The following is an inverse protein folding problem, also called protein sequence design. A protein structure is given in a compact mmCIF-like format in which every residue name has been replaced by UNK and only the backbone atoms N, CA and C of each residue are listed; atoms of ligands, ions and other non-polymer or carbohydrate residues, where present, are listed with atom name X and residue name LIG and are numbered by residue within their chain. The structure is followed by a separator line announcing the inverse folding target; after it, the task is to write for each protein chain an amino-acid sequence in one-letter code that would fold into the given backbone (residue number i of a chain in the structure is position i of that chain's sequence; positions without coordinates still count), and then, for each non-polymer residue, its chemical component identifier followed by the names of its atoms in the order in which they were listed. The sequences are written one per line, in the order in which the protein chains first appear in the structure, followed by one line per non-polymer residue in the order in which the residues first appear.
data_IF_828361608919
#
_entry.id   IF_828361608919
#
_cell.length_a   1.000
_cell.length_b   1.000
_cell.length_c   1.000
_cell.angle_alpha   90.00
_cell.angle_beta   90.00
_cell.angle_gamma   90.00
#
_symmetry.space_group_name_H-M   'P 1'
#
loop_
_entity.id
_entity.type
_entity.pdbx_description
1 polymer ?
#
# COMPACT_ATOMS: atom_id res chain seq x y z
N UNK A 1 -0.46 -34.58 7.00
CA UNK A 1 -2.01 -34.40 7.04
C UNK A 1 -2.76 -33.62 5.45
N UNK A 2 -3.51 -33.78 5.34
CA UNK A 2 -3.89 -33.00 4.03
C UNK A 2 -4.52 -32.09 4.59
N UNK A 3 -4.13 -30.93 4.23
CA UNK A 3 -4.94 -29.91 4.08
C UNK A 3 -5.37 -28.92 2.96
N UNK A 4 -6.68 -28.23 3.53
CA UNK A 4 -7.79 -28.52 2.15
C UNK A 4 -8.14 -26.47 2.41
N UNK A 5 -8.31 -26.09 1.63
CA UNK A 5 -9.02 -24.64 1.29
C UNK A 5 -10.59 -24.76 1.00
N UNK A 6 -11.04 -24.23 1.70
CA UNK A 6 -12.25 -24.01 1.93
C UNK A 6 -12.86 -22.26 2.00
N UNK A 7 -13.81 -22.21 1.28
CA UNK A 7 -14.26 -20.94 1.27
C UNK A 7 -15.23 -20.56 2.45
N UNK A 8 -15.20 -19.27 2.69
CA UNK A 8 -15.86 -18.63 4.30
C UNK A 8 -16.37 -17.49 3.94
N UNK A 9 -17.49 -17.19 4.43
CA UNK A 9 -17.76 -15.59 4.49
C UNK A 9 -17.13 -14.77 5.68
N UNK A 10 -16.56 -14.29 4.84
CA UNK A 10 -15.57 -12.90 6.07
C UNK A 10 -16.97 -11.90 6.91
N UNK A 11 -16.73 -11.85 7.89
CA UNK A 11 -17.41 -10.69 8.32
C UNK A 11 -17.61 -9.83 8.04
N UNK A 12 -18.08 -8.54 7.24
CA UNK A 12 -18.22 -7.34 7.24
C UNK A 12 -17.89 -7.24 5.45
N UNK A 13 -17.19 -8.37 5.07
CA UNK A 13 -17.54 -8.38 3.34
C UNK A 13 -18.28 -7.66 2.45
N UNK A 14 -17.95 -6.85 1.62
CA UNK A 14 -19.72 -6.32 1.03
C UNK A 14 -19.40 -7.17 -0.82
N UNK A 15 -20.51 -7.28 -0.96
CA UNK A 15 -20.19 -7.52 -3.03
C UNK A 15 -20.11 -6.67 -3.78
N UNK A 16 -19.47 -6.32 -4.56
CA UNK A 16 -18.85 -5.38 -6.18
C UNK A 16 -18.72 -5.99 -7.18
N UNK A 17 -19.50 -6.06 -8.44
CA UNK A 17 -19.40 -6.61 -9.62
C UNK A 17 -19.68 -8.02 -9.49
N UNK A 18 -20.25 -8.37 -8.32
CA UNK A 18 -20.94 -9.60 -8.58
C UNK A 18 -20.26 -10.74 -7.90
N UNK A 19 -18.90 -10.13 -6.86
CA UNK A 19 -17.85 -10.55 -6.15
C UNK A 19 -17.61 -10.00 -5.08
N UNK A 20 -17.54 -10.66 -3.79
CA UNK A 20 -17.15 -10.90 -2.24
C UNK A 20 -15.87 -9.93 -2.32
N UNK A 21 -15.77 -9.14 -1.56
CA UNK A 21 -14.62 -7.92 -1.21
C UNK A 21 -14.47 -7.95 0.59
N UNK A 22 -13.48 -9.38 1.32
CA UNK A 22 -12.70 -9.88 0.49
C UNK A 22 -13.10 -11.38 0.68
N UNK A 23 -12.65 -12.36 -0.45
CA UNK A 23 -12.97 -13.54 -0.36
C UNK A 23 -12.37 -14.17 0.43
N UNK A 24 -13.06 -15.33 1.63
CA UNK A 24 -12.21 -16.13 2.48
C UNK A 24 -11.94 -17.41 2.12
N UNK A 25 -10.85 -17.74 2.81
CA UNK A 25 -10.79 -18.85 2.54
C UNK A 25 -10.21 -19.60 3.74
N UNK A 26 -10.40 -20.75 4.42
CA UNK A 26 -10.56 -21.33 5.69
C UNK A 26 -9.38 -22.27 5.30
N UNK A 27 -8.05 -22.50 6.21
CA UNK A 27 -7.20 -23.53 5.95
C UNK A 27 -8.07 -24.79 7.17
N UNK A 28 -7.70 -26.12 6.70
CA UNK A 28 -8.36 -26.69 7.21
C UNK A 28 -7.46 -28.67 6.98
N UNK A 29 -7.00 -28.82 8.57
CA UNK A 29 -6.84 -29.85 8.47
C UNK A 29 -7.57 -31.28 8.63
N UNK A 30 -7.49 -32.29 8.01
CA UNK A 30 -8.00 -33.19 7.21
C UNK A 30 -7.69 -34.78 9.16
N UNK A 31 -7.12 -33.89 9.49
CA UNK A 31 -6.65 -34.44 10.71
C UNK A 31 -7.56 -34.72 12.32
N UNK A 32 -8.20 -34.56 13.61
CA UNK A 32 -8.67 -34.71 14.68
C UNK A 32 -8.60 -33.12 14.92
N UNK A 33 -10.20 -32.61 14.90
CA UNK A 33 -10.70 -31.24 15.60
C UNK A 33 -10.29 -30.46 16.36
N UNK A 34 -9.14 -29.27 15.81
CA UNK A 34 -8.89 -28.20 16.57
C UNK A 34 -7.16 -28.13 16.46
N UNK A 35 -6.83 -29.38 15.76
CA UNK A 35 -5.36 -28.81 15.44
C UNK A 35 -5.12 -27.78 14.46
N UNK A 36 -4.30 -26.75 15.29
CA UNK A 36 -3.94 -25.84 13.52
C UNK A 36 -2.88 -26.52 12.80
N UNK A 37 -3.19 -26.27 11.82
CA UNK A 37 -2.51 -27.06 10.10
C UNK A 37 -0.78 -26.81 10.44
N UNK A 38 -0.18 -27.53 10.30
CA UNK A 38 1.33 -27.49 10.07
C UNK A 38 1.83 -25.94 8.97
N UNK A 39 2.50 -25.27 9.14
CA UNK A 39 3.21 -23.97 8.25
C UNK A 39 3.09 -25.05 7.41
N UNK A 40 4.17 -25.60 6.97
CA UNK A 40 4.80 -26.39 5.83
C UNK A 40 3.56 -27.16 4.96
N UNK A 41 2.36 -27.80 5.94
CA UNK A 41 1.34 -28.17 4.69
C UNK A 41 0.68 -26.89 4.17
N UNK A 42 0.48 -25.99 4.96
CA UNK A 42 -0.45 -24.89 4.95
C UNK A 42 0.25 -23.85 3.55
N UNK A 43 1.74 -23.95 4.01
CA UNK A 43 2.48 -23.31 2.97
C UNK A 43 2.42 -24.03 1.37
N UNK A 44 2.36 -25.51 1.36
CA UNK A 44 2.55 -26.45 0.37
C UNK A 44 0.68 -26.31 -0.38
N UNK A 45 0.48 -25.79 0.04
CA UNK A 45 -1.18 -25.76 0.29
C UNK A 45 -1.34 -24.34 -0.76
N UNK A 46 -1.09 -22.80 -0.25
CA UNK A 46 -0.77 -21.84 -0.89
C UNK A 46 -0.27 -22.29 -2.38
N UNK A 47 1.30 -22.46 -2.45
CA UNK A 47 2.06 -22.88 -3.29
C UNK A 47 1.16 -23.50 -4.55
N UNK A 48 0.49 -24.50 -4.26
CA UNK A 48 -0.51 -25.26 -5.16
C UNK A 48 -1.53 -24.46 -6.19
N UNK A 49 -2.51 -23.93 -4.66
CA UNK A 49 -3.29 -22.37 -5.25
C UNK A 49 -2.38 -21.71 -5.98
N UNK A 50 -1.45 -21.24 -5.81
CA UNK A 50 -0.61 -20.59 -6.77
C UNK A 50 -0.31 -21.03 -7.52
N UNK A 51 0.26 -22.05 -7.98
CA UNK A 51 1.07 -22.76 -9.15
C UNK A 51 -0.81 -23.17 -10.62
N UNK A 52 -1.23 -23.21 -9.48
CA UNK A 52 -3.10 -23.63 -10.52
C UNK A 52 -3.67 -22.46 -11.36
N UNK A 53 -3.10 -21.36 -10.86
CA UNK A 53 -3.28 -20.04 -10.89
C UNK A 53 -4.95 -19.37 -10.75
N UNK A 54 -5.32 -20.43 -9.53
CA UNK A 54 -7.06 -19.94 -9.00
C UNK A 54 -6.43 -19.30 -7.68
N UNK A 55 -5.50 -18.82 -7.21
CA UNK A 55 -5.20 -17.55 -6.66
C UNK A 55 -5.01 -16.21 -7.19
N UNK A 56 -4.72 -16.10 -8.33
CA UNK A 56 -5.12 -15.10 -9.55
C UNK A 56 -6.40 -14.62 -9.59
N UNK A 57 -7.20 -15.86 -10.18
CA UNK A 57 -8.82 -15.79 -10.48
C UNK A 57 -9.13 -15.59 -9.36
N UNK A 58 -8.86 -15.64 -8.28
CA UNK A 58 -9.66 -15.13 -7.19
C UNK A 58 -9.04 -13.44 -6.68
N UNK A 59 -8.60 -13.40 -7.04
CA UNK A 59 -7.45 -11.87 -6.82
C UNK A 59 -8.00 -10.81 -8.17
N UNK A 60 -8.10 -11.41 -9.25
CA UNK A 60 -8.42 -10.91 -10.05
C UNK A 60 -10.35 -10.66 -10.07
N UNK A 61 -10.86 -11.66 -9.60
CA UNK A 61 -12.35 -11.65 -9.27
C UNK A 61 -13.08 -10.63 -8.05
N UNK A 62 -12.48 -10.71 -6.61
CA UNK A 62 -12.53 -10.29 -5.45
C UNK A 62 -11.43 -9.29 -4.93
N UNK A 63 -10.01 -9.20 -6.00
CA UNK A 63 -9.22 -8.20 -5.24
C UNK A 63 -8.45 -8.05 -4.20
N UNK A 64 -9.01 -9.02 -3.34
CA UNK A 64 -8.62 -9.20 -1.75
C UNK A 64 -8.87 -10.46 -1.39
N UNK A 65 -7.76 -11.52 -0.66
CA UNK A 65 -8.12 -12.64 -0.83
C UNK A 65 -8.12 -13.36 1.00
N UNK A 66 -8.90 -13.43 2.11
CA UNK A 66 -8.29 -13.90 2.93
C UNK A 66 -7.98 -14.79 3.30
N UNK A 67 -7.12 -15.16 4.03
CA UNK A 67 -6.95 -16.45 4.19
C UNK A 67 -6.44 -16.72 6.08
N UNK A 68 -7.35 -17.82 6.53
CA UNK A 68 -7.42 -17.83 7.81
C UNK A 68 -6.89 -19.61 8.38
N UNK A 69 -6.53 -19.53 9.54
CA UNK A 69 -5.73 -20.55 10.16
C UNK A 69 -4.83 -21.41 9.52
N UNK A 70 -3.87 -20.62 9.04
CA UNK A 70 -2.59 -20.99 8.30
C UNK A 70 -1.49 -21.52 9.57
N UNK A 71 -1.30 -22.14 10.03
CA UNK A 71 -0.57 -22.18 11.05
C UNK A 71 -0.30 -21.55 12.55
N UNK A 72 0.80 -21.40 12.88
CA UNK A 72 1.24 -20.32 14.42
C UNK A 72 1.11 -18.96 13.70
N UNK A 73 0.83 -17.55 14.38
CA UNK A 73 1.29 -16.47 13.69
C UNK A 73 2.55 -16.56 14.35
N UNK A 74 3.45 -15.93 13.25
CA UNK A 74 4.99 -15.58 13.64
C UNK A 74 5.36 -14.56 12.58
N UNK A 75 6.33 -13.79 12.08
CA UNK A 75 6.68 -13.32 11.16
C UNK A 75 7.51 -14.37 10.14
N UNK A 76 8.36 -15.48 10.74
CA UNK A 76 8.98 -16.29 9.59
C UNK A 76 7.42 -17.40 9.13
N UNK A 77 6.03 -17.87 9.84
CA UNK A 77 5.46 -18.38 9.74
C UNK A 77 4.56 -17.31 8.42
N UNK A 78 4.62 -16.18 8.64
CA UNK A 78 4.33 -15.41 7.33
C UNK A 78 5.05 -15.28 6.43
N UNK A 79 6.24 -15.07 6.68
CA UNK A 79 7.31 -15.22 5.60
C UNK A 79 6.99 -16.19 4.69
N UNK A 80 6.93 -17.33 5.19
CA UNK A 80 6.75 -19.22 4.34
C UNK A 80 5.38 -19.12 3.75
N UNK A 81 4.16 -18.73 4.25
CA UNK A 81 3.50 -18.64 3.74
C UNK A 81 2.71 -18.11 2.46
N UNK A 82 3.41 -16.35 2.51
CA UNK A 82 3.34 -15.47 1.62
C UNK A 82 4.11 -16.14 0.39
N UNK A 83 6.12 -16.74 0.55
CA UNK A 83 6.50 -16.24 -0.54
C UNK A 83 5.98 -17.82 -0.87
N UNK A 84 5.50 -18.98 -0.08
CA UNK A 84 4.81 -19.94 -1.13
C UNK A 84 3.97 -19.57 -1.77
N UNK A 85 2.60 -18.75 -1.57
CA UNK A 85 1.72 -18.49 -2.47
C UNK A 85 2.11 -17.33 -3.61
N UNK A 86 3.03 -16.13 -3.10
CA UNK A 86 3.44 -15.38 -4.84
C UNK A 86 4.59 -15.96 -5.17
N UNK A 87 5.20 -16.96 -4.82
CA UNK A 87 6.65 -17.42 -5.56
C UNK A 87 5.54 -18.87 -6.55
N UNK A 88 4.40 -19.22 -6.32
CA UNK A 88 3.29 -20.34 -6.99
C UNK A 88 2.92 -19.46 -7.96
N UNK A 89 2.58 -17.81 -7.62
CA UNK A 89 1.81 -17.41 -8.82
C UNK A 89 3.33 -16.61 -10.20
N UNK A 90 4.68 -17.20 -9.51
CA UNK A 90 5.64 -17.01 -10.59
C UNK A 90 5.93 -14.94 -9.99
N UNK A 91 5.19 -14.65 -9.11
CA UNK A 91 6.29 -13.08 -8.56
C UNK A 91 7.25 -12.93 -7.92
N UNK A 92 8.11 -12.30 -7.24
CA UNK A 92 9.36 -11.86 -6.90
C UNK A 92 9.05 -10.59 -5.88
N UNK A 93 10.08 -10.86 -5.25
CA UNK A 93 9.94 -9.50 -3.81
C UNK A 93 10.28 -8.11 -4.44
N UNK A 94 9.37 -7.46 -4.34
CA UNK A 94 9.50 -5.89 -4.73
C UNK A 94 10.98 -5.29 -3.41
N UNK A 95 11.15 -4.13 -4.49
CA UNK A 95 12.78 -3.60 -4.25
C UNK A 95 11.91 -2.19 -4.01
N UNK A 96 12.33 -1.89 -2.82
CA UNK A 96 11.37 -0.29 -2.15
C UNK A 96 12.52 0.72 -2.83
N UNK A 97 12.08 1.74 -3.07
CA UNK A 97 12.82 2.66 -3.65
C UNK A 97 12.26 4.04 -3.34
N UNK A 98 12.61 4.80 -2.29
CA UNK A 98 11.44 6.23 -2.05
C UNK A 98 10.62 6.57 -0.87
N UNK A 99 11.29 5.60 0.14
CA UNK A 99 10.32 5.05 1.32
C UNK A 99 10.47 6.03 2.11
N UNK A 100 9.30 6.66 2.51
CA UNK A 100 8.93 7.81 3.36
C UNK A 100 8.38 7.40 4.79
N UNK A 101 9.23 6.75 5.23
CA UNK A 101 9.12 5.87 6.79
C UNK A 101 10.19 4.99 7.27
N UNK A 102 9.57 4.88 9.03
CA UNK A 102 10.81 3.36 9.31
C UNK A 102 9.77 2.45 9.07
N UNK A 103 10.47 1.05 8.19
CA UNK A 103 10.19 -0.26 8.25
C UNK A 103 11.19 -1.05 9.04
N UNK A 104 10.84 -2.25 9.80
CA UNK A 104 11.82 -3.01 10.69
C UNK A 104 11.80 -4.24 9.80
N UNK A 105 12.66 -4.68 9.75
CA UNK A 105 12.93 -5.91 9.20
C UNK A 105 12.28 -7.08 9.92
N UNK A 106 11.77 -7.91 10.04
CA UNK A 106 11.58 -9.12 11.18
C UNK A 106 11.26 -10.91 10.65
N UNK A 107 11.57 -10.94 9.05
CA UNK A 107 12.32 -12.08 8.54
C UNK A 107 12.17 -11.92 7.19
N UNK A 108 12.46 -12.80 6.04
CA UNK A 108 12.82 -12.67 5.02
C UNK A 108 11.91 -12.40 3.73
N UNK A 109 12.15 -11.31 3.12
CA UNK A 109 10.75 -10.13 3.00
C UNK A 109 9.62 -9.74 3.61
N UNK A 110 9.62 -9.71 4.77
CA UNK A 110 8.80 -9.26 5.46
C UNK A 110 9.21 -8.10 6.39
N UNK A 111 8.53 -7.11 6.83
CA UNK A 111 8.60 -5.96 7.83
C UNK A 111 7.49 -5.18 8.00
N UNK A 112 7.60 -5.06 9.80
CA UNK A 112 6.76 -4.14 10.83
C UNK A 112 6.01 -2.78 8.95
N UNK A 113 4.54 -2.73 9.52
CA UNK A 113 3.98 -1.57 8.41
C UNK A 113 3.92 -0.84 8.93
N UNK A 114 3.87 0.50 8.73
CA UNK A 114 4.38 2.00 9.30
C UNK A 114 4.00 2.24 10.83
N UNK A 115 4.79 2.37 11.41
CA UNK A 115 4.97 2.60 12.82
C UNK A 115 4.94 4.10 13.13
N UNK A 116 4.26 4.66 12.65
CA UNK A 116 3.74 5.95 13.02
C UNK A 116 2.60 6.10 13.99
N UNK A 117 1.85 7.29 14.62
CA UNK A 117 1.39 7.05 15.47
C UNK A 117 0.33 6.05 15.87
N UNK A 118 -0.27 5.38 16.88
CA UNK A 118 -1.60 4.49 17.02
C UNK A 118 -2.55 5.57 16.88
N UNK A 119 -2.22 6.60 17.36
CA UNK A 119 -3.99 7.77 17.36
C UNK A 119 -3.94 8.26 15.95
N UNK A 120 -3.32 8.16 14.79
CA UNK A 120 -3.16 8.46 13.48
C UNK A 120 -3.91 7.95 12.45
N UNK A 121 -4.92 8.44 11.60
CA UNK A 121 -5.48 7.53 10.81
C UNK A 121 -4.49 7.67 9.57
N UNK A 122 -4.81 6.78 9.21
CA UNK A 122 -4.07 6.82 7.68
C UNK A 122 -4.98 6.06 6.81
N UNK A 123 -5.09 7.39 6.02
CA UNK A 123 -6.26 7.40 5.15
C UNK A 123 -5.97 6.43 3.55
N UNK A 124 -7.27 5.80 3.29
CA UNK A 124 -7.19 5.30 2.06
C UNK A 124 -5.81 5.64 0.60
N UNK A 125 -4.83 4.76 0.10
CA UNK A 125 -4.38 4.97 -0.53
C UNK A 125 -3.66 3.53 -1.33
N UNK A 126 -3.47 3.55 -2.88
CA UNK A 126 -2.98 2.67 -3.12
C UNK A 126 -1.40 2.67 -3.00
N UNK A 127 -0.84 1.82 -2.25
CA UNK A 127 0.92 1.78 -2.00
C UNK A 127 1.61 1.98 -3.38
N UNK A 128 2.78 3.24 -3.43
CA UNK A 128 3.49 2.98 -4.11
C UNK A 128 3.74 2.46 -5.92
N UNK A 129 2.11 3.27 -6.86
CA UNK A 129 1.61 2.90 -7.69
C UNK A 129 2.72 2.44 -8.88
N UNK A 130 3.16 0.80 -8.91
CA UNK A 130 2.35 -0.61 -8.73
C UNK A 130 2.81 -1.69 -7.50
N UNK A 131 2.03 -2.29 -7.52
CA UNK A 131 2.19 -3.47 -6.97
C UNK A 131 1.83 -4.70 -5.45
N UNK A 132 1.15 -5.57 -5.56
CA UNK A 132 0.64 -6.74 -4.68
C UNK A 132 1.12 -6.13 -3.27
N UNK A 133 0.36 -6.59 -2.30
CA UNK A 133 0.97 -6.37 -1.12
C UNK A 133 0.42 -7.36 0.17
N UNK A 134 0.51 -7.92 0.98
CA UNK A 134 0.20 -8.80 1.75
C UNK A 134 0.08 -7.78 3.03
N UNK A 135 -0.90 -7.56 4.31
CA UNK A 135 -1.53 -7.19 5.31
C UNK A 135 -1.59 -8.23 6.29
N UNK A 136 -0.82 -8.68 7.15
CA UNK A 136 -1.25 -9.89 8.17
C UNK A 136 -0.80 -9.40 9.58
N UNK A 137 -1.43 -9.86 10.46
CA UNK A 137 -1.34 -9.58 12.45
C UNK A 137 -2.18 -8.69 12.81
N UNK A 138 -3.26 -8.41 13.76
CA UNK A 138 -4.34 -7.43 14.09
C UNK A 138 -4.76 -7.85 15.96
N UNK A 139 -5.17 -7.15 16.39
CA UNK A 139 -5.55 -7.21 17.69
C UNK A 139 -6.25 -5.46 17.60
N UNK A 140 -7.23 -4.89 17.18
CA UNK A 140 -7.82 -3.67 17.13
C UNK A 140 -7.40 -3.09 16.25
N UNK A 141 -8.23 -1.70 15.95
CA UNK A 141 -7.57 -1.01 14.65
C UNK A 141 -7.59 -1.80 13.12
N UNK A 142 -8.98 -1.32 12.67
CA UNK A 142 -9.00 -2.40 11.59
C UNK A 142 -8.02 -1.73 10.62
N UNK A 143 -7.92 -2.56 9.60
CA UNK A 143 -7.29 -2.44 8.50
C UNK A 143 -8.59 -1.69 7.01
N UNK A 144 -8.87 -0.69 7.12
CA UNK A 144 -9.80 -0.41 6.21
C UNK A 144 -9.80 -0.62 4.44
N UNK A 145 -10.08 -0.94 3.70
CA UNK A 145 -10.22 -1.22 2.49
C UNK A 145 -11.37 -1.04 1.49
N UNK A 146 -10.98 -0.49 0.13
CA UNK A 146 -11.90 -0.24 -0.70
C UNK A 146 -12.01 -0.67 -1.66
N UNK A 147 -12.95 -0.84 -2.43
CA UNK A 147 -12.83 -1.46 -4.16
C UNK A 147 -12.37 0.02 -4.93
N UNK A 148 -11.46 -0.13 -5.62
CA UNK A 148 -11.12 1.06 -6.20
C UNK A 148 -11.61 1.64 -7.46
N UNK A 149 -12.69 0.03 -7.95
CA UNK A 149 -13.49 0.42 -9.33
C UNK A 149 -14.45 0.62 -8.87
N UNK A 150 -15.71 0.61 -7.43
CA UNK A 150 -16.14 1.36 -6.73
C UNK A 150 -16.27 2.65 -6.32
N UNK A 151 -14.78 2.77 -5.83
CA UNK A 151 -14.62 4.31 -5.47
C UNK A 151 -14.78 5.15 -6.92
N UNK A 152 -14.26 4.51 -7.78
CA UNK A 152 -14.43 5.47 -8.86
C UNK A 152 -15.72 5.70 -9.43
N UNK A 153 -16.32 4.74 -9.24
CA UNK A 153 -17.49 5.00 -9.72
C UNK A 153 -18.90 5.70 -8.71
N UNK A 154 -18.06 6.03 -7.56
CA UNK A 154 -18.66 6.87 -6.71
C UNK A 154 -18.20 8.17 -6.82
N UNK A 155 -16.94 8.08 -6.90
CA UNK A 155 -16.47 9.84 -7.32
C UNK A 155 -16.60 10.41 -8.50
N UNK A 156 -16.95 9.53 -9.49
CA UNK A 156 -17.30 9.94 -10.70
C UNK A 156 -19.03 10.89 -11.15
N UNK A 157 -19.49 9.67 -9.75
CA UNK A 157 -21.35 10.30 -9.55
C UNK A 157 -20.93 11.72 -8.49
N UNK A 158 -20.16 11.59 -7.60
CA UNK A 158 -20.67 12.65 -7.02
C UNK A 158 -19.83 13.66 -7.09
N UNK A 159 -18.38 13.90 -7.56
CA UNK A 159 -17.06 14.85 -8.14
C UNK A 159 -16.72 14.69 -9.46
N UNK A 160 -17.51 14.84 -10.41
CA UNK A 160 -17.33 14.54 -11.88
C UNK A 160 -15.91 15.26 -12.33
N UNK A 161 -15.97 16.62 -11.74
CA UNK A 161 -15.21 17.88 -12.88
C UNK A 161 -13.94 17.30 -12.25
N UNK A 162 -13.63 16.41 -11.36
CA UNK A 162 -12.18 16.06 -10.20
C UNK A 162 -11.78 14.48 -11.17
N UNK A 163 -12.78 13.99 -11.80
CA UNK A 163 -12.97 12.74 -12.37
C UNK A 163 -11.91 13.15 -13.69
N UNK A 164 -12.57 14.21 -13.95
CA UNK A 164 -12.50 14.91 -15.89
C UNK A 164 -10.98 15.35 -16.04
N UNK A 165 -10.70 16.69 -14.75
CA UNK A 165 -9.54 17.50 -14.80
C UNK A 165 -8.02 16.60 -14.68
N UNK A 166 -8.62 15.23 -13.61
CA UNK A 166 -7.65 13.84 -13.71
C UNK A 166 -7.30 13.39 -14.71
N UNK A 167 -8.07 13.26 -15.48
CA UNK A 167 -7.93 12.09 -16.55
C UNK A 167 -7.60 13.00 -17.72
N UNK A 168 -7.47 14.35 -17.63
CA UNK A 168 -7.13 15.57 -18.73
C UNK A 168 -5.26 15.50 -17.93
N UNK A 169 -5.23 15.40 -17.15
CA UNK A 169 -4.24 16.47 -16.82
C UNK A 169 -3.08 15.32 -15.61
N UNK A 170 -3.49 14.78 -15.21
CA UNK A 170 -3.09 13.47 -14.58
C UNK A 170 -2.46 14.31 -13.09
N UNK A 171 -1.71 13.41 -12.10
CA UNK A 171 -1.65 14.22 -10.78
C UNK A 171 -0.19 14.55 -10.86
N UNK A 172 0.47 15.28 -10.13
CA UNK A 172 1.50 15.66 -9.44
C UNK A 172 1.61 15.42 -8.52
N UNK A 173 2.26 14.06 -7.84
CA UNK A 173 2.35 13.43 -6.47
C UNK A 173 3.88 13.95 -6.19
N UNK A 174 3.59 15.24 -4.99
CA UNK A 174 5.25 15.92 -4.19
C UNK A 174 5.34 15.98 -3.27
N UNK A 175 6.76 15.52 -2.90
CA UNK A 175 7.91 15.19 -2.36
C UNK A 175 8.31 15.59 -1.35
N UNK A 176 9.06 16.08 -0.64
CA UNK A 176 10.24 16.27 0.27
C UNK A 176 10.87 15.67 1.08
N UNK A 177 11.85 15.11 0.81
CA UNK A 177 13.06 14.07 1.69
C UNK A 177 13.89 15.77 1.74
N UNK A 178 14.39 15.67 3.54
CA UNK A 178 15.17 16.56 4.19
C UNK A 178 16.50 15.81 4.16
N UNK A 179 17.45 16.82 4.09
CA UNK A 179 19.04 16.14 4.24
C UNK A 179 19.24 15.37 5.30
N UNK A 180 20.12 14.60 5.62
CA UNK A 180 21.16 13.64 6.28
C UNK A 180 20.91 14.91 7.62
N UNK A 181 20.67 14.41 8.95
CA UNK A 181 20.97 15.31 9.97
C UNK A 181 20.18 16.24 10.47
N UNK A 182 19.47 16.60 9.19
CA UNK A 182 17.91 17.52 9.47
C UNK A 182 16.97 16.79 9.81
N UNK A 183 16.62 15.72 9.85
CA UNK A 183 15.46 15.16 10.00
C UNK A 183 14.68 15.52 10.97
N UNK A 184 13.12 15.06 10.81
CA UNK A 184 11.47 15.62 11.69
C UNK A 184 11.99 14.95 12.83
N UNK A 185 11.46 15.77 13.75
CA UNK A 185 11.30 14.80 15.28
C UNK A 185 10.61 13.63 15.41
N UNK A 186 9.74 13.62 14.17
CA UNK A 186 8.29 12.10 14.63
C UNK A 186 9.18 11.27 13.36
N UNK A 187 9.00 11.92 12.31
CA UNK A 187 9.31 11.46 10.95
C UNK A 187 11.23 11.47 10.47
N UNK A 188 12.03 10.41 11.18
CA UNK A 188 13.15 10.22 11.05
C UNK A 188 13.84 9.95 9.41
N UNK A 189 13.09 9.89 8.72
CA UNK A 189 13.38 9.72 7.29
C UNK A 189 14.18 10.62 6.14
N UNK A 190 15.37 10.42 5.53
CA UNK A 190 15.87 11.27 5.08
C UNK A 190 16.27 11.03 3.45
N UNK A 191 16.35 11.48 2.37
CA UNK A 191 16.87 11.12 0.82
C UNK A 191 18.05 10.13 0.69
N UNK A 192 18.90 9.92 1.79
CA UNK A 192 20.43 9.20 1.75
C UNK A 192 19.85 7.65 2.54
N UNK A 193 18.49 7.91 3.26
CA UNK A 193 18.23 6.69 4.25
C UNK A 193 18.30 5.01 2.82
N UNK A 194 18.66 4.26 3.54
CA UNK A 194 19.12 2.91 2.42
C UNK A 194 17.70 2.72 1.98
N UNK A 195 16.56 2.67 2.63
CA UNK A 195 15.43 2.75 2.05
C UNK A 195 14.50 3.89 0.86
N UNK A 196 15.10 5.00 1.03
CA UNK A 196 15.23 6.33 0.26
C UNK A 196 14.96 6.42 -0.87
N UNK A 197 16.66 6.53 -1.28
CA UNK A 197 17.48 6.77 -2.15
C UNK A 197 19.41 6.27 -2.22
N UNK A 198 19.26 5.94 -1.22
CA UNK A 198 20.59 5.52 -0.37
C UNK A 198 21.22 4.64 -1.28
N UNK A 199 20.66 3.47 -1.55
CA UNK A 199 20.67 2.15 -1.52
C UNK A 199 22.19 1.50 -2.40
N UNK A 200 22.76 2.66 -2.89
CA UNK A 200 23.96 2.44 -3.31
C UNK A 200 25.22 3.30 -2.96
N UNK A 201 24.83 3.82 -1.94
CA UNK A 201 26.12 5.09 -1.11
C UNK A 201 26.77 4.14 0.09
N UNK A 202 28.13 4.53 -0.16
CA UNK A 202 29.16 3.93 0.91
C UNK A 202 29.90 4.88 1.78
N UNK A 203 30.09 4.93 2.64
CA UNK A 203 30.72 5.85 3.54
C UNK A 203 32.18 6.63 3.16
N UNK A 204 32.61 6.10 1.99
CA UNK A 204 34.09 6.87 1.11
C UNK A 204 33.38 7.56 -0.24
N UNK A 205 32.02 8.24 -0.35
CA UNK A 205 31.40 8.59 -1.58
C UNK A 205 31.20 10.06 -0.81
N UNK A 206 32.10 10.85 -2.03
CA UNK A 206 32.17 12.52 -1.80
C UNK A 206 30.56 12.98 -2.15
N UNK A 207 30.45 14.29 -1.71
CA UNK A 207 29.49 15.14 -2.10
C UNK A 207 28.64 15.08 -3.13
N UNK A 208 29.51 14.82 -4.37
CA UNK A 208 28.98 15.00 -5.77
C UNK A 208 28.68 13.11 -6.14
N UNK A 209 29.75 12.53 -5.37
CA UNK A 209 29.05 11.26 -5.81
C UNK A 209 27.96 10.78 -5.03
N UNK A 210 27.83 11.49 -4.14
CA UNK A 210 26.65 10.86 -3.12
C UNK A 210 25.32 11.23 -3.93
N UNK A 211 25.23 12.68 -4.72
CA UNK A 211 24.02 13.31 -5.28
C UNK A 211 23.83 12.58 -6.40
N UNK A 212 25.41 12.07 -7.08
CA UNK A 212 24.70 11.08 -8.58
C UNK A 212 24.25 10.01 -8.36
N UNK A 213 24.54 9.16 -7.13
CA UNK A 213 23.68 8.04 -6.80
C UNK A 213 22.74 8.08 -6.53
N UNK A 214 22.41 9.19 -5.75
CA UNK A 214 20.76 9.68 -5.13
C UNK A 214 20.10 9.52 -6.32
N UNK A 215 20.47 10.96 -7.08
CA UNK A 215 19.53 11.06 -8.75
C UNK A 215 19.48 10.23 -9.52
N UNK A 216 20.40 9.06 -9.57
CA UNK A 216 20.22 7.26 -9.97
C UNK A 216 19.26 6.66 -10.00
N UNK A 217 18.62 6.99 -8.49
CA UNK A 217 17.75 5.91 -7.58
C UNK A 217 16.22 7.11 -8.10
N UNK A 218 16.74 8.38 -7.75
CA UNK A 218 15.08 9.18 -8.02
C UNK A 218 14.83 9.15 -9.38
N UNK A 219 15.49 8.57 -10.35
CA UNK A 219 15.65 8.87 -11.99
C UNK A 219 14.57 7.45 -12.33
N UNK A 220 14.83 6.32 -11.14
CA UNK A 220 13.64 5.43 -11.38
C UNK A 220 12.50 5.43 -11.28
N UNK A 221 11.78 6.45 -10.21
CA UNK A 221 10.53 7.10 -10.10
C UNK A 221 10.42 7.90 -10.74
N UNK A 222 10.99 9.59 -10.77
CA UNK A 222 10.64 10.39 -11.81
C UNK A 222 12.12 10.98 -12.26
N UNK A 223 12.03 12.16 -13.22
CA UNK A 223 12.74 13.34 -13.82
C UNK A 223 12.59 14.25 -12.98
N UNK A 224 11.69 14.85 -12.98
CA UNK A 224 11.13 16.11 -11.87
C UNK A 224 11.51 16.12 -10.22
N UNK A 225 12.66 15.94 -10.54
CA UNK A 225 13.43 16.69 -8.87
C UNK A 225 14.51 18.10 -9.22
N UNK A 226 14.66 18.32 -8.10
CA UNK A 226 15.45 19.44 -7.31
C UNK A 226 15.99 19.49 -6.00
N UNK A 227 17.01 19.74 -5.87
CA UNK A 227 18.28 20.17 -4.35
C UNK A 227 17.91 21.50 -4.57
N UNK A 228 16.97 21.57 -2.99
CA UNK A 228 17.03 22.74 -2.08
C UNK A 228 18.16 23.17 -1.74
N UNK A 229 18.14 24.81 -1.57
CA UNK A 229 19.64 25.41 -1.04
C UNK A 229 19.64 25.16 0.69
N UNK A 230 18.58 24.06 1.06
CA UNK A 230 18.63 23.62 2.54
C UNK A 230 19.11 22.18 2.44
N UNK A 231 19.74 22.11 1.22
CA UNK A 231 19.69 20.15 1.10
C UNK A 231 19.05 19.40 1.21
N UNK A 232 17.91 19.56 1.01
CA UNK A 232 16.28 18.54 0.79
C UNK A 232 16.72 18.28 -0.62
N UNK A 233 16.04 17.44 -1.11
CA UNK A 233 15.60 16.73 -2.13
C UNK A 233 14.30 16.93 -2.45
N UNK A 234 13.44 17.55 -3.37
CA UNK A 234 11.98 17.78 -3.81
C UNK A 234 12.19 16.97 -5.05
N UNK A 235 10.90 16.26 -5.15
CA UNK A 235 10.41 15.33 -6.47
C UNK A 235 8.82 15.55 -6.55
N UNK A 236 8.71 15.55 -8.05
CA UNK A 236 7.42 15.08 -8.28
C UNK A 236 7.14 13.64 -9.37
N UNK A 237 6.40 13.01 -8.60
CA UNK A 237 5.91 11.77 -9.71
C UNK A 237 4.64 12.17 -10.45
N UNK A 238 5.01 12.12 -11.76
CA UNK A 238 3.73 12.56 -12.67
C UNK A 238 3.14 10.59 -12.71
N UNK A 239 1.63 11.09 -12.43
CA UNK A 239 0.88 9.63 -12.44
C UNK A 239 -0.88 9.78 -12.80
N UNK A 240 -1.00 8.97 -13.62
CA UNK A 240 -2.46 9.38 -14.77
C UNK A 240 -3.48 9.54 -12.93
N UNK A 241 -3.67 9.17 -12.24
CA UNK A 241 -4.62 8.87 -11.18
C UNK A 241 -6.13 8.39 -11.43
N UNK A 242 -6.52 7.89 -12.24
CA UNK A 242 -6.74 6.98 -12.82
C UNK A 242 -6.46 5.84 -13.76
N UNK A 243 -6.83 4.77 -13.61
CA UNK A 243 -5.96 3.62 -14.07
C UNK A 243 -7.26 2.97 -14.63
N UNK A 244 -6.25 2.03 -15.94
CA UNK A 244 -7.54 0.68 -16.48
C UNK A 244 -7.27 -0.69 -15.54
N UNK A 245 -8.32 -1.25 -15.37
CA UNK A 245 -7.98 -2.88 -14.69
C UNK A 245 -7.44 -3.82 -15.88
N UNK A 246 -6.34 -4.27 -15.92
CA UNK A 246 -5.84 -5.35 -17.19
C UNK A 246 -7.16 -6.64 -17.82
N UNK A 247 -7.55 -7.39 -17.11
CA UNK A 247 -8.86 -8.20 -17.20
C UNK A 247 -9.89 -7.70 -17.71
N UNK A 248 -10.42 -6.19 -17.56
CA UNK A 248 -12.01 -5.98 -17.48
C UNK A 248 -12.08 -4.58 -18.17
N UNK A 249 -10.59 -3.77 -18.05
CA UNK A 249 -10.70 -2.11 -18.93
C UNK A 249 -11.64 -1.25 -18.10
N UNK A 250 -11.88 -1.97 -16.57
CA UNK A 250 -12.57 -0.74 -16.01
C UNK A 250 -11.64 -0.24 -15.27
N UNK A 251 -12.44 1.16 -15.45
CA UNK A 251 -11.66 2.28 -14.76
C UNK A 251 -11.57 2.02 -13.19
N UNK A 252 -10.67 2.32 -12.45
CA UNK A 252 -10.13 2.26 -11.43
C UNK A 252 -9.26 3.49 -10.18
N UNK A 253 -9.76 3.98 -9.33
CA UNK A 253 -9.51 4.72 -8.25
C UNK A 253 -7.96 4.48 -8.06
N UNK A 254 -6.68 4.58 -8.77
CA UNK A 254 -5.35 4.35 -8.31
C UNK A 254 -4.55 5.58 -7.64
N UNK A 255 -4.58 6.18 -6.93
CA UNK A 255 -3.37 7.01 -6.26
C UNK A 255 -3.76 7.23 -5.03
N UNK A 256 -2.65 7.77 -4.10
CA UNK A 256 -2.27 8.50 -3.26
C UNK A 256 -3.00 9.70 -2.56
N UNK A 257 -4.03 10.22 -3.08
CA UNK A 257 -4.28 11.91 -3.29
C UNK A 257 -5.46 12.13 -2.17
N UNK A 258 -6.34 10.72 -1.49
CA UNK A 258 -6.39 11.05 -0.25
C UNK A 258 -5.97 10.67 1.06
N UNK A 259 -5.18 10.03 0.50
CA UNK A 259 -3.72 9.49 1.52
C UNK A 259 -3.12 10.82 2.27
N UNK A 260 -2.66 12.04 0.72
CA UNK A 260 -1.53 12.92 0.91
C UNK A 260 -2.74 14.34 1.53
N UNK A 261 -3.86 14.55 0.93
CA UNK A 261 -4.78 15.64 1.84
C UNK A 261 -5.48 15.42 2.87
N UNK A 262 -5.58 14.02 3.55
CA UNK A 262 -6.03 13.95 4.54
C UNK A 262 -4.49 13.94 5.60
N UNK A 263 -3.33 13.33 5.45
CA UNK A 263 -2.40 13.76 6.42
C UNK A 263 -2.57 14.87 6.90
N UNK A 264 -1.82 16.22 5.65
CA UNK A 264 -1.97 17.39 5.35
C UNK A 264 -2.97 17.98 6.32
N UNK A 265 -4.14 17.65 5.94
CA UNK A 265 -5.34 18.35 7.13
C UNK A 265 -4.89 18.55 7.90
N UNK A 266 -4.88 17.00 8.45
CA UNK A 266 -5.19 16.62 10.05
C UNK A 266 -3.54 17.08 10.83
N UNK A 267 -2.55 17.32 10.07
CA UNK A 267 -1.30 17.79 10.71
C UNK A 267 -1.22 19.28 10.91
N UNK A 268 -2.38 19.44 10.17
CA UNK A 268 -2.40 21.32 9.73
C UNK A 268 -1.41 21.63 8.90
N UNK A 269 -1.04 21.47 7.84
CA UNK A 269 -0.30 21.72 7.19
C UNK A 269 -1.16 22.28 5.66
N UNK A 270 -2.29 22.47 5.38
CA UNK A 270 -2.73 22.73 4.41
C UNK A 270 -2.31 24.10 3.53
N UNK A 271 -2.08 25.01 4.78
CA UNK A 271 -1.63 26.57 4.13
C UNK A 271 -0.55 26.89 4.42
N UNK A 272 0.41 27.80 3.99
CA UNK A 272 1.99 28.21 3.99
C UNK A 272 2.20 28.49 5.40
N UNK A 273 3.15 28.04 5.95
CA UNK A 273 4.64 27.32 5.23
C UNK A 273 4.85 25.78 4.76
N UNK A 274 3.08 25.23 4.65
CA UNK A 274 2.99 23.33 4.50
C UNK A 274 3.87 22.78 5.51
N UNK A 275 4.04 23.43 6.74
CA UNK A 275 5.15 22.78 7.91
C UNK A 275 3.71 22.16 8.74
N UNK A 276 3.61 20.82 8.91
CA UNK A 276 2.90 20.12 9.70
C UNK A 276 3.35 20.29 11.45
N UNK A 277 2.63 20.00 12.13
CA UNK A 277 2.81 19.89 13.60
C UNK A 277 4.07 19.08 13.91
N UNK A 278 4.39 17.47 13.47
CA UNK A 278 5.34 17.16 13.21
C UNK A 278 6.53 17.69 12.81
N UNK A 279 6.31 18.68 12.44
CA UNK A 279 7.41 19.55 11.51
C UNK A 279 8.07 18.79 9.66
N UNK A 280 6.87 18.29 9.09
CA UNK A 280 7.56 17.75 7.82
C UNK A 280 6.80 18.69 7.18
N UNK A 281 7.16 18.78 5.85
CA UNK A 281 6.81 19.94 4.61
C UNK A 281 6.01 19.12 3.85
N UNK A 282 4.68 19.54 3.71
CA UNK A 282 3.52 19.04 2.89
C UNK A 282 3.22 19.79 1.56
N UNK A 283 3.57 19.62 0.65
CA UNK A 283 3.18 20.29 -0.51
C UNK A 283 1.68 19.75 -0.73
N UNK A 284 1.39 21.24 -1.69
CA UNK A 284 -0.20 20.55 -2.00
C UNK A 284 -0.33 19.91 -2.62
N UNK A 285 -1.74 19.08 -3.03
CA UNK A 285 -1.72 18.22 -3.82
C UNK A 285 -2.31 18.98 -5.17
N UNK A 286 -1.69 18.93 -6.23
CA UNK A 286 -1.99 19.27 -7.36
C UNK A 286 -1.60 18.28 -8.68
N UNK A 287 -2.49 19.26 -9.75
CA UNK A 287 -2.56 17.86 -11.09
C UNK A 287 -1.15 17.91 -11.74
N UNK A 288 -1.01 17.42 -12.83
CA UNK A 288 0.15 16.79 -13.42
C UNK A 288 0.76 18.03 -14.53
N UNK A 289 0.10 19.55 -14.38
CA UNK A 289 0.54 20.30 -14.68
C UNK A 289 1.10 21.74 -14.14
N UNK A 290 0.69 20.81 -12.32
CA UNK A 290 1.27 22.18 -11.01
C UNK A 290 0.04 22.92 -10.90
N UNK A 291 -1.26 22.83 -11.37
CA UNK A 291 -2.11 23.33 -11.36
C UNK A 291 -2.56 22.92 -10.07
N UNK A 292 -2.98 23.69 -8.37
CA UNK A 292 -3.02 23.07 -7.17
C UNK A 292 -5.26 22.84 -7.89
N UNK A 293 -5.32 21.81 -6.61
CA UNK A 293 -6.52 21.15 -6.93
C UNK A 293 -7.22 21.70 -6.04
N UNK A 294 -8.69 21.84 -6.17
CA UNK A 294 -9.50 22.61 -5.44
C UNK A 294 -9.91 22.23 -3.58
N UNK A 295 -9.46 22.80 -2.32
CA UNK A 295 -9.74 21.59 -1.46
C UNK A 295 -11.03 21.16 -0.98
N UNK A 296 -12.21 22.15 -1.30
CA UNK A 296 -13.28 21.54 -1.86
C UNK A 296 -13.91 20.46 -2.21
N UNK A 297 -12.75 20.02 -3.41
CA UNK A 297 -12.92 18.69 -3.79
C UNK A 297 -12.56 17.69 -3.28
N UNK A 298 -11.51 17.65 -2.75
CA UNK A 298 -10.68 17.29 -1.97
C UNK A 298 -11.10 16.40 -0.77
N UNK A 299 -11.85 17.57 0.00
CA UNK A 299 -12.17 17.38 1.41
C UNK A 299 -13.36 16.14 1.06
N UNK A 300 -14.73 16.83 -0.05
CA UNK A 300 -15.45 16.07 -0.48
C UNK A 300 -14.93 15.10 -0.61
N UNK A 301 -13.87 14.66 -1.56
CA UNK A 301 -13.47 13.36 -1.63
C UNK A 301 -12.90 12.24 -1.15
N UNK A 302 -12.17 12.86 0.39
CA UNK A 302 -12.75 12.10 1.41
C UNK A 302 -13.73 11.70 2.49
N UNK A 303 -14.81 12.22 2.02
CA UNK A 303 -16.29 12.20 2.68
C UNK A 303 -16.91 10.95 1.03
N UNK A 304 -16.19 10.84 0.27
CA UNK A 304 -17.06 10.06 -0.57
C UNK A 304 -16.01 8.59 -0.59
N UNK A 305 -14.84 8.53 -0.33
CA UNK A 305 -13.79 7.25 -0.07
C UNK A 305 -14.44 6.77 1.15
N UNK A 306 -14.23 7.56 2.76
CA UNK A 306 -14.63 7.10 3.45
C UNK A 306 -16.10 6.25 3.92
N UNK A 307 -17.15 6.51 3.50
CA UNK A 307 -18.32 5.47 2.86
C UNK A 307 -18.18 4.51 2.35
N UNK A 308 -17.15 4.14 1.40
CA UNK A 308 -17.02 2.75 0.55
C UNK A 308 -15.81 2.19 0.88
N UNK A 309 -15.08 2.66 2.46
CA UNK A 309 -14.53 1.31 3.13
C UNK A 309 -15.54 0.09 3.73
N UNK A 310 -14.70 -0.58 3.48
CA UNK A 310 -14.71 -2.00 4.81
C UNK A 310 -14.00 -1.98 6.01
N UNK A 311 -14.19 -1.69 7.02
CA UNK A 311 -13.75 -1.57 8.43
C UNK A 311 -13.01 -3.38 8.24
N UNK A 312 -12.04 -4.08 8.02
CA UNK A 312 -11.73 -5.43 8.37
C UNK A 312 -11.41 -5.68 9.41
N UNK A 313 -12.02 -6.18 10.18
CA UNK A 313 -11.15 -6.37 11.60
C UNK A 313 -10.27 -7.95 11.38
N UNK A 314 -9.06 -8.09 11.31
CA UNK A 314 -7.93 -9.48 11.00
C UNK A 314 -7.74 -9.90 12.52
N UNK A 315 -7.96 -10.98 12.46
CA UNK A 315 -7.08 -11.96 13.50
C UNK A 315 -6.29 -12.04 13.74
N UNK A 316 -5.54 -12.43 14.65
CA UNK A 316 -3.85 -13.09 15.06
C UNK A 316 -3.54 -14.22 13.66
N UNK A 317 -2.84 -14.14 12.98
CA UNK A 317 -2.45 -15.37 11.72
C UNK A 317 -3.23 -15.00 11.15
N UNK A 318 -3.96 -13.92 10.65
CA UNK A 318 -4.90 -13.85 9.44
C UNK A 318 -4.15 -13.38 8.20
N UNK A 319 -4.02 -13.74 6.95
CA UNK A 319 -3.18 -13.12 5.81
C UNK A 319 -4.03 -12.88 5.08
N UNK A 320 -4.01 -11.26 4.68
CA UNK A 320 -4.93 -10.64 3.60
C UNK A 320 -3.73 -10.28 2.13
N UNK A 321 -4.35 -11.00 1.26
CA UNK A 321 -3.60 -10.88 0.04
C UNK A 321 -4.59 -9.79 -0.77
N UNK A 322 -3.86 -8.94 -1.21
CA UNK A 322 -4.20 -7.74 -1.99
C UNK A 322 -3.83 -7.48 -3.18
N UNK A 323 -4.78 -7.46 -4.00
CA UNK A 323 -4.26 -6.71 -5.23
C UNK A 323 -4.55 -5.38 -5.33
N UNK A 324 -3.71 -4.37 -5.56
CA UNK A 324 -3.26 -3.50 -4.95
C UNK A 324 -3.94 -2.55 -6.11
N UNK A 325 -3.93 -3.04 -7.46
CA UNK A 325 -4.27 -2.26 -8.35
C UNK A 325 -6.44 -1.90 -8.13
N UNK A 326 -6.82 -3.48 -6.94
CA UNK A 326 -8.36 -3.56 -7.41
C UNK A 326 -8.60 -2.44 -6.41
N UNK A 327 -7.84 -2.53 -4.97
CA UNK A 327 -7.87 -2.47 -3.64
C UNK A 327 -7.20 -1.54 -3.04
N UNK A 328 -7.67 -0.21 -2.56
CA UNK A 328 -7.08 0.49 -1.62
C UNK A 328 -7.05 0.30 -0.25
N UNK A 329 -6.26 0.86 0.69
CA UNK A 329 -6.27 0.14 2.04
C UNK A 329 -5.98 1.41 2.49
N UNK A 330 -6.34 1.55 4.48
CA UNK A 330 -5.89 2.56 5.35
C UNK A 330 -5.60 1.50 6.48
N UNK A 331 -5.62 2.75 7.70
CA UNK A 331 -5.71 2.15 9.15
C UNK A 331 -6.63 3.18 9.80
N UNK A 332 -6.91 2.38 10.90
CA UNK A 332 -7.89 3.43 11.62
C UNK A 332 -6.91 3.42 13.14
N UNK A 333 -6.83 4.40 13.78
CA UNK A 333 -6.56 4.12 14.80
C UNK A 333 -7.12 3.17 15.72
N UNK A 334 -5.47 3.23 16.94
CA UNK A 334 -5.91 2.26 17.60
C UNK A 334 -6.02 2.08 19.27
N UNK A 335 -6.23 1.25 19.70
CA UNK A 335 -5.56 1.16 21.40
C UNK A 335 -4.94 0.06 21.72
N UNK A 336 -3.61 -0.02 22.51
CA UNK A 336 -2.88 -1.38 22.73
C UNK A 336 -2.32 -1.72 22.28
N UNK A 337 -1.86 -3.14 21.88
CA UNK A 337 -0.45 -3.57 21.36
C UNK A 337 -1.23 -4.52 20.15
N UNK A 338 -0.96 -3.87 19.22
CA UNK A 338 -0.85 -4.08 17.60
C UNK A 338 0.31 -3.90 16.46
N UNK A 339 0.51 -5.46 15.72
CA UNK A 339 2.00 -5.24 15.09
C UNK A 339 1.30 -5.93 13.48
N UNK A 340 1.04 -5.13 12.54
CA UNK A 340 0.74 -5.22 11.33
C UNK A 340 2.20 -5.54 10.71
N UNK A 341 2.84 -7.25 10.35
CA UNK A 341 3.64 -7.44 9.43
C UNK A 341 3.00 -6.68 7.56
N UNK A 342 4.09 -6.26 6.79
CA UNK A 342 3.86 -6.33 5.16
C UNK A 342 4.77 -6.99 4.60
N UNK A 343 4.75 -7.72 3.49
CA UNK A 343 4.70 -8.46 2.48
C UNK A 343 4.81 -7.96 0.76
N UNK A 344 5.81 -7.43 0.03
CA UNK A 344 5.11 -7.07 -1.01
C UNK A 344 5.86 -7.84 -2.10
N UNK A 345 5.14 -7.83 -3.85
CA UNK A 345 5.55 -8.96 -4.27
C UNK A 345 5.24 -8.23 -5.80
N UNK A 346 6.40 -8.68 -6.52
CA UNK A 346 6.10 -7.97 -7.96
C UNK A 346 6.15 -9.00 -9.39
N UNK A 347 4.65 -8.65 -10.00
CA UNK A 347 4.66 -9.87 -10.89
C UNK A 347 5.44 -9.62 -12.51
N UNK A 348 5.81 -10.88 -13.34
CA UNK A 348 6.70 -10.47 -14.21
C UNK A 348 6.06 -9.50 -15.25
N UNK A 349 4.14 -9.66 -15.08
CA UNK A 349 3.92 -8.54 -16.31
C UNK A 349 4.15 -7.22 -15.95
N UNK A 350 4.34 -6.35 -16.92
CA UNK A 350 5.03 -5.25 -16.79
C UNK A 350 3.84 -3.83 -16.49
N UNK A 351 3.74 -3.16 -15.96
CA UNK A 351 3.19 -1.62 -15.60
C UNK A 351 3.28 -0.87 -16.82
N UNK A 352 2.63 -1.04 -17.84
CA UNK A 352 2.03 -0.23 -19.07
C UNK A 352 1.27 -0.46 -20.21
N UNK A 353 1.06 -1.61 -20.33
CA UNK A 353 -0.41 -1.53 -21.01
C UNK A 353 -1.74 -1.31 -21.15
N UNK A 354 -1.95 -0.58 -19.35
CA UNK A 354 -3.32 -0.26 -19.45
C UNK A 354 -3.77 0.91 -18.83
#
# INVERSE_FOLDING_TARGET
MAVQLEAFEVPGARTYFGHALPYGLQVKSSGPTGLVPPVVESAAALRALGDSGKLQDLLDKHGAVLVRGAGNASAETFSKLVGAAEKGRGSYPHVQIGLAGKRTPLADNVWTANEGSPSTRFYQHNEKAPKGEFIPILRGGATPIASSANVFEKVQAEIPELVEEISKRGLGMKMVFRAPGNEAKVNQFNWAGEHSFGQELTPEDDEATTKQKVEKQVRKLTSDFKWNEDGSLELTQHIPGIRRLPASGRPVWFNGLVGRHGITRDIGALDPPHIGRDGMTYLPSVYGDDTEIPRRLLDKLIDVIDKEEISLILEEGDLLLVDNFQVSHGREPWEGDRQILVSMWDTPISIGEY
#
